data_IF_220304558146
#
_entry.id   IF_220304558146
#
_cell.length_a   1.000
_cell.length_b   1.000
_cell.length_c   1.000
_cell.angle_alpha   90.00
_cell.angle_beta   90.00
_cell.angle_gamma   90.00
#
_symmetry.space_group_name_H-M   'P 1'
#
loop_
_entity.id
_entity.type
_entity.pdbx_description
1 polymer ?
#
# COMPACT_ATOMS: atom_id res chain seq x y z
N UNK A 1 8.70 24.22 17.67
CA UNK A 1 7.95 24.40 16.09
C UNK A 1 8.27 22.65 15.22
N UNK A 2 9.37 23.16 14.82
CA UNK A 2 9.41 21.81 13.79
C UNK A 2 9.73 20.70 14.42
N UNK A 3 10.39 20.43 15.45
CA UNK A 3 9.72 19.41 16.40
C UNK A 3 8.68 18.75 17.00
N UNK A 4 7.39 19.54 17.07
CA UNK A 4 6.14 19.59 17.34
C UNK A 4 5.62 18.96 15.92
N UNK A 5 5.91 19.59 14.86
CA UNK A 5 5.51 19.12 13.24
C UNK A 5 5.79 17.61 12.74
N UNK A 6 7.16 17.30 13.39
CA UNK A 6 8.27 15.72 13.65
C UNK A 6 7.04 15.18 14.16
N UNK A 7 6.83 15.43 15.60
CA UNK A 7 5.90 14.41 16.58
C UNK A 7 4.26 14.33 16.23
N UNK A 8 4.08 15.03 15.04
CA UNK A 8 2.72 14.59 14.88
C UNK A 8 2.73 14.02 13.56
N UNK A 9 3.60 14.56 13.03
CA UNK A 9 4.49 13.46 11.53
C UNK A 9 4.37 12.18 11.54
N UNK A 10 4.94 11.49 12.66
CA UNK A 10 5.58 10.50 13.83
C UNK A 10 4.25 9.69 14.31
N UNK A 11 2.90 10.42 14.77
CA UNK A 11 2.10 10.15 15.48
C UNK A 11 1.97 10.28 16.75
N UNK A 12 2.77 10.72 17.66
CA UNK A 12 3.13 10.78 18.91
C UNK A 12 1.55 11.78 19.60
N UNK A 13 0.85 12.01 18.82
CA UNK A 13 -0.58 12.37 19.20
C UNK A 13 -1.44 11.90 18.74
N UNK A 14 -1.57 10.78 17.69
CA UNK A 14 -2.50 10.11 17.83
C UNK A 14 -3.63 9.66 19.08
N UNK A 15 -3.07 9.54 20.18
CA UNK A 15 -3.90 9.14 21.11
C UNK A 15 -4.64 10.12 21.58
N UNK A 16 -4.54 11.74 20.83
CA UNK A 16 -5.37 12.60 22.00
C UNK A 16 -6.72 12.87 21.01
N UNK A 17 -6.99 11.55 19.97
CA UNK A 17 -8.39 11.55 19.28
C UNK A 17 -8.14 12.45 18.23
N UNK A 18 -7.10 13.09 17.98
CA UNK A 18 -6.99 14.59 16.68
C UNK A 18 -6.30 13.83 15.88
N UNK A 19 -6.78 14.28 14.34
CA UNK A 19 -6.26 13.29 13.43
C UNK A 19 -4.98 14.32 13.11
N UNK A 20 -4.04 13.62 12.51
CA UNK A 20 -2.63 14.14 11.95
C UNK A 20 -2.93 15.51 11.17
N UNK A 21 -3.46 15.37 10.13
CA UNK A 21 -3.99 16.43 9.29
C UNK A 21 -4.12 17.69 9.27
N UNK A 22 -4.67 17.54 10.83
CA UNK A 22 -5.51 18.99 11.37
C UNK A 22 -4.40 19.91 11.69
N UNK A 23 -3.21 19.02 12.80
CA UNK A 23 -1.69 19.54 12.85
C UNK A 23 -1.34 20.90 12.24
N UNK A 24 -1.52 20.54 10.16
CA UNK A 24 -0.63 21.03 9.31
C UNK A 24 -1.56 22.30 8.36
N UNK A 25 -3.21 21.83 9.18
CA UNK A 25 -4.15 22.96 8.16
C UNK A 25 -3.74 24.49 8.50
N UNK A 26 -3.65 24.91 7.15
CA UNK A 26 -3.76 26.44 7.64
C UNK A 26 -5.37 26.97 6.42
N UNK A 27 -5.71 28.31 7.22
CA UNK A 27 -6.91 28.51 6.54
C UNK A 27 -6.72 29.76 5.77
N UNK A 28 -5.20 30.28 5.10
CA UNK A 28 -5.23 30.95 4.12
C UNK A 28 -3.39 31.00 4.23
N UNK A 29 -3.25 32.10 2.91
CA UNK A 29 -1.78 32.40 3.14
C UNK A 29 -1.39 33.35 3.71
N UNK A 30 -0.27 33.14 4.28
CA UNK A 30 0.20 33.90 5.58
C UNK A 30 -0.20 33.31 6.58
N UNK A 31 -1.49 33.03 7.06
CA UNK A 31 -2.11 32.56 7.84
C UNK A 31 -0.99 31.31 9.27
N UNK A 32 -0.78 30.96 10.39
CA UNK A 32 -0.23 29.96 10.97
C UNK A 32 -1.04 28.82 10.87
N UNK A 33 -0.57 27.71 10.53
CA UNK A 33 -1.10 26.08 11.05
C UNK A 33 -1.28 26.20 12.42
N UNK A 34 -2.78 25.15 12.59
CA UNK A 34 -3.78 24.66 13.39
C UNK A 34 -2.04 24.35 14.70
N UNK A 35 -1.64 23.84 14.87
CA UNK A 35 -0.17 23.63 15.63
C UNK A 35 0.69 24.83 16.29
N UNK A 36 0.56 25.93 14.70
CA UNK A 36 1.03 27.15 15.42
C UNK A 36 0.31 27.71 16.41
N UNK A 37 -0.85 27.63 16.01
CA UNK A 37 -2.27 28.05 16.81
C UNK A 37 -2.41 27.43 18.21
N UNK A 38 -1.97 26.28 18.14
CA UNK A 38 -2.06 25.50 19.63
C UNK A 38 -0.76 25.94 20.90
N UNK A 39 0.63 26.31 19.82
CA UNK A 39 1.82 26.51 20.73
C UNK A 39 1.47 28.49 21.07
N UNK A 40 0.77 29.10 20.45
CA UNK A 40 0.77 30.28 20.72
C UNK A 40 -0.62 30.49 21.86
N UNK A 41 -1.61 29.45 21.63
CA UNK A 41 -1.98 29.16 23.12
C UNK A 41 -1.69 28.93 23.97
N UNK A 42 -0.86 27.80 24.38
CA UNK A 42 -0.34 27.45 25.37
C UNK A 42 1.18 28.24 25.93
N UNK A 43 1.47 28.88 24.83
CA UNK A 43 2.27 30.32 25.45
C UNK A 43 1.68 31.22 26.52
N UNK A 44 0.13 32.16 26.18
CA UNK A 44 -0.22 32.80 26.36
C UNK A 44 -0.57 32.68 27.47
N UNK A 45 -1.56 30.92 27.88
CA UNK A 45 -2.04 30.27 29.04
C UNK A 45 -0.87 30.52 30.39
N UNK A 46 0.04 29.88 29.78
CA UNK A 46 1.60 30.16 31.19
C UNK A 46 1.78 31.43 30.82
N UNK A 47 1.63 32.22 30.15
CA UNK A 47 2.16 33.98 30.71
C UNK A 47 0.81 34.88 31.50
N UNK A 48 -0.15 33.93 31.50
CA UNK A 48 -1.33 34.39 31.74
C UNK A 48 -1.31 33.82 33.29
N UNK A 49 -0.90 32.80 33.65
CA UNK A 49 -0.83 32.02 34.87
C UNK A 49 0.11 32.24 35.64
N UNK A 50 1.34 32.64 35.32
CA UNK A 50 2.32 33.10 35.28
C UNK A 50 2.29 34.41 36.03
N UNK A 51 1.56 35.61 35.15
CA UNK A 51 1.21 37.03 35.34
C UNK A 51 0.09 37.16 36.73
N UNK A 52 -0.69 35.67 36.88
CA UNK A 52 -2.07 35.84 38.16
C UNK A 52 -0.69 35.82 39.33
N UNK A 53 0.73 35.89 39.71
CA UNK A 53 1.04 35.54 41.04
C UNK A 53 1.50 37.39 41.10
N UNK A 54 1.18 38.56 40.03
CA UNK A 54 1.54 40.08 40.17
C UNK A 54 -0.01 40.24 40.38
N UNK A 55 -0.77 40.01 40.64
CA UNK A 55 -2.06 40.46 40.53
C UNK A 55 -2.68 40.79 42.27
N UNK A 56 -2.22 40.77 43.00
CA UNK A 56 -2.55 41.24 44.50
C UNK A 56 -3.74 42.57 44.38
N UNK A 57 -3.90 43.07 43.85
CA UNK A 57 -4.70 44.14 43.95
C UNK A 57 -5.56 44.94 43.14
N UNK A 58 -5.73 43.91 42.17
CA UNK A 58 -7.67 43.92 41.37
C UNK A 58 -8.37 43.26 42.12
N UNK A 59 -8.56 43.13 43.53
CA UNK A 59 -9.72 42.37 43.76
C UNK A 59 -11.09 43.57 43.00
N UNK A 60 -11.88 43.03 42.19
CA UNK A 60 -13.18 43.17 41.74
C UNK A 60 -13.23 42.06 40.95
N UNK A 61 -14.22 41.24 41.06
CA UNK A 61 -15.10 40.37 40.21
C UNK A 61 -14.79 40.11 38.88
N UNK A 62 -13.95 39.46 37.94
CA UNK A 62 -13.96 39.27 36.42
C UNK A 62 -13.07 37.83 36.64
N UNK A 63 -14.46 36.64 36.52
CA UNK A 63 -13.70 35.23 35.71
C UNK A 63 -12.83 35.62 35.13
N UNK A 64 -11.72 35.40 35.42
CA UNK A 64 -10.03 35.50 34.30
C UNK A 64 -10.27 34.78 33.00
N UNK A 65 -10.73 36.11 32.17
CA UNK A 65 -11.09 35.76 30.09
C UNK A 65 -10.75 34.43 30.25
N UNK A 66 -11.40 33.30 30.25
CA UNK A 66 -10.91 32.20 29.70
C UNK A 66 -10.62 31.97 28.39
N UNK A 67 -8.72 32.11 27.79
CA UNK A 67 -8.81 32.03 26.61
C UNK A 67 -9.22 30.86 26.19
N UNK A 68 -10.31 31.21 24.71
CA UNK A 68 -11.07 30.30 24.02
C UNK A 68 -10.07 29.35 23.62
N UNK A 69 -10.15 27.63 23.79
CA UNK A 69 -9.26 27.13 22.71
C UNK A 69 -9.80 27.12 21.45
N UNK A 70 -8.62 27.06 20.73
CA UNK A 70 -8.95 27.50 19.30
C UNK A 70 -9.42 25.71 19.18
N UNK A 71 -10.86 25.81 17.99
CA UNK A 71 -11.17 24.55 17.66
C UNK A 71 -10.45 23.40 16.70
N UNK A 72 -10.38 22.40 16.81
CA UNK A 72 -9.82 21.87 15.36
C UNK A 72 -10.53 22.12 14.18
N UNK A 73 -9.57 22.22 13.01
CA UNK A 73 -10.30 22.18 11.74
C UNK A 73 -11.13 21.12 11.43
N UNK A 74 -12.08 21.08 10.50
CA UNK A 74 -13.05 20.58 9.90
C UNK A 74 -12.79 20.50 8.54
N UNK A 75 -11.19 19.16 8.41
CA UNK A 75 -10.66 18.80 8.04
C UNK A 75 -10.90 17.10 7.52
N UNK A 76 -10.87 16.42 6.75
CA UNK A 76 -10.80 14.97 6.29
C UNK A 76 -8.90 14.72 6.96
N UNK A 77 -8.74 13.29 7.12
CA UNK A 77 -7.68 13.09 7.19
C UNK A 77 -6.86 12.46 5.70
N UNK A 78 -5.70 12.98 6.10
CA UNK A 78 -5.34 12.39 4.95
C UNK A 78 -4.96 10.82 4.47
N UNK A 79 -5.00 10.79 3.44
CA UNK A 79 -4.41 9.31 2.25
C UNK A 79 -3.62 8.75 3.39
N UNK A 80 -3.89 6.59 2.86
CA UNK A 80 -3.11 6.55 4.05
C UNK A 80 -1.77 6.66 3.62
N UNK A 81 -1.72 6.46 1.91
CA UNK A 81 -0.05 6.71 1.51
C UNK A 81 0.67 7.89 1.70
N UNK A 82 -0.27 9.34 2.00
CA UNK A 82 0.28 10.53 2.39
C UNK A 82 0.62 10.42 3.42
N UNK A 83 -0.15 9.61 4.25
CA UNK A 83 0.32 9.86 5.60
C UNK A 83 1.37 8.89 6.50
N UNK A 84 1.50 7.94 5.72
CA UNK A 84 2.55 6.73 5.99
C UNK A 84 3.91 7.09 5.23
N UNK A 85 3.60 8.52 4.15
CA UNK A 85 4.85 8.89 3.59
C UNK A 85 5.51 10.39 4.37
N UNK A 86 5.34 10.95 5.11
CA UNK A 86 5.17 11.63 6.09
C UNK A 86 5.52 11.08 7.23
N UNK A 87 4.93 9.89 7.98
CA UNK A 87 5.61 9.04 9.23
C UNK A 87 7.33 8.95 8.84
N UNK A 88 7.81 8.48 7.45
CA UNK A 88 8.59 7.96 6.50
C UNK A 88 9.56 8.72 6.62
N UNK A 89 9.54 10.06 6.37
CA UNK A 89 10.45 11.18 6.34
C UNK A 89 10.96 11.72 7.60
N UNK A 90 9.97 11.40 8.88
CA UNK A 90 10.31 11.76 10.00
C UNK A 90 11.03 10.32 10.54
N UNK A 91 10.34 9.45 10.98
CA UNK A 91 11.05 8.44 11.38
C UNK A 91 12.10 7.41 10.61
N UNK A 92 12.13 7.46 9.31
CA UNK A 92 13.06 6.82 8.29
C UNK A 92 12.81 5.36 8.02
N UNK A 93 11.74 5.14 8.71
CA UNK A 93 10.68 3.59 7.75
C UNK A 93 9.03 3.67 8.78
N UNK A 94 8.35 2.90 7.95
CA UNK A 94 7.13 2.80 7.96
C UNK A 94 7.00 1.82 9.47
N UNK A 95 5.89 2.94 10.54
CA UNK A 95 5.66 1.95 11.89
C UNK A 95 3.90 1.77 11.64
N UNK A 96 3.09 2.03 11.16
CA UNK A 96 1.81 2.34 11.33
C UNK A 96 1.15 1.33 10.32
N UNK A 97 2.07 1.18 9.11
CA UNK A 97 1.53 0.08 8.29
C UNK A 97 2.54 -0.25 7.01
N UNK A 98 2.58 -0.68 5.76
CA UNK A 98 3.40 -0.74 4.77
C UNK A 98 1.91 -0.55 3.61
N UNK A 99 2.68 0.18 2.64
CA UNK A 99 2.35 1.06 1.69
C UNK A 99 1.18 -0.34 0.22
N UNK A 100 2.29 -1.74 0.49
CA UNK A 100 1.87 -2.34 -0.36
C UNK A 100 0.86 -3.04 0.44
N UNK A 101 -0.27 -2.75 1.58
CA UNK A 101 -0.91 -3.69 2.31
C UNK A 101 -2.25 -3.40 1.55
N UNK A 102 -2.38 -1.95 0.86
CA UNK A 102 -3.80 -2.09 0.03
C UNK A 102 -3.79 -3.45 -1.22
N UNK A 103 -2.29 -3.75 -1.39
CA UNK A 103 -2.44 -4.88 -2.68
C UNK A 103 -2.11 -5.90 -1.83
N UNK A 104 -2.76 -6.59 -0.47
CA UNK A 104 -2.64 -8.07 -0.37
C UNK A 104 -2.61 -9.39 -1.29
N UNK A 105 -3.82 -8.82 -1.68
CA UNK A 105 -4.60 -9.71 -2.74
C UNK A 105 -3.36 -10.25 -3.86
N UNK A 106 -3.50 -9.51 -4.84
CA UNK A 106 -2.52 -9.24 -5.62
C UNK A 106 -0.75 -9.85 -5.32
N UNK A 107 -0.54 -9.35 -4.39
CA UNK A 107 0.94 -10.16 -3.84
C UNK A 107 0.36 -11.22 -3.33
N UNK A 108 -0.51 -11.74 -2.56
CA UNK A 108 -0.12 -13.54 -2.28
C UNK A 108 -0.95 -14.39 -3.25
N UNK A 109 -1.51 -14.01 -4.36
CA UNK A 109 -1.60 -14.61 -5.56
C UNK A 109 -0.76 -14.85 -6.63
N UNK A 110 -0.18 -13.30 -7.03
CA UNK A 110 0.42 -13.25 -8.09
C UNK A 110 2.32 -13.50 -7.76
N UNK A 111 2.54 -13.03 -6.15
CA UNK A 111 3.90 -12.93 -6.10
C UNK A 111 4.65 -14.56 -6.19
N UNK A 112 5.89 -15.16 -5.97
CA UNK A 112 6.03 -16.17 -5.90
C UNK A 112 7.70 -16.36 -4.97
N UNK A 113 8.27 -15.18 -4.68
CA UNK A 113 9.25 -14.65 -4.12
C UNK A 113 9.50 -13.35 -3.38
N UNK A 114 10.23 -13.48 -2.72
CA UNK A 114 10.64 -11.96 -1.33
C UNK A 114 11.88 -11.19 -1.96
N UNK A 115 12.14 -10.16 -1.95
CA UNK A 115 13.03 -9.64 -2.20
C UNK A 115 14.76 -9.83 -1.45
N UNK A 116 14.11 -10.25 -0.47
CA UNK A 116 16.02 -10.60 0.22
C UNK A 116 16.16 -12.06 -0.57
N UNK A 117 15.49 -12.60 -0.89
CA UNK A 117 15.42 -14.04 -1.59
C UNK A 117 16.32 -14.17 -3.27
N UNK A 118 16.09 -13.08 -3.55
CA UNK A 118 16.83 -12.33 -4.71
C UNK A 118 18.21 -11.78 -4.94
N UNK A 119 19.02 -12.36 -2.95
CA UNK A 119 20.18 -12.46 -2.93
C UNK A 119 20.87 -13.24 -3.56
N UNK A 120 20.13 -14.91 -3.31
CA UNK A 120 20.81 -16.00 -3.83
C UNK A 120 19.84 -16.43 -4.92
N UNK A 121 20.25 -16.50 -6.00
CA UNK A 121 19.34 -16.77 -7.17
C UNK A 121 19.67 -18.24 -7.59
N UNK A 122 20.46 -18.99 -6.99
CA UNK A 122 20.77 -20.52 -7.24
C UNK A 122 19.51 -21.60 -6.66
N UNK A 123 18.52 -21.24 -5.48
CA UNK A 123 17.25 -21.76 -5.03
C UNK A 123 16.30 -21.81 -6.41
N UNK A 124 16.03 -20.39 -6.92
CA UNK A 124 15.14 -19.89 -7.78
C UNK A 124 15.78 -19.91 -9.11
N UNK A 125 17.11 -20.59 -9.52
CA UNK A 125 17.46 -20.24 -10.88
C UNK A 125 16.24 -20.92 -12.11
N UNK A 126 16.10 -20.25 -13.36
CA UNK A 126 15.24 -20.72 -14.69
C UNK A 126 13.82 -20.70 -14.22
N UNK A 127 13.72 -20.39 -13.02
CA UNK A 127 12.37 -19.91 -12.31
C UNK A 127 12.17 -18.72 -13.37
N UNK A 128 10.78 -18.28 -13.48
CA UNK A 128 9.50 -16.90 -13.50
C UNK A 128 9.69 -16.34 -12.09
N UNK A 129 9.79 -15.18 -11.63
CA UNK A 129 9.78 -15.10 -10.69
C UNK A 129 8.85 -13.39 -10.50
N UNK A 130 8.13 -13.21 -9.86
CA UNK A 130 6.82 -12.35 -9.59
C UNK A 130 7.08 -11.91 -7.69
N UNK A 131 7.14 -10.03 -8.08
CA UNK A 131 7.50 -9.75 -6.37
C UNK A 131 7.17 -8.32 -6.38
N UNK A 132 6.03 -8.25 -5.51
CA UNK A 132 6.49 -6.21 -5.43
C UNK A 132 7.33 -5.44 -4.95
N UNK A 133 7.25 -4.02 -4.79
CA UNK A 133 7.82 -3.19 -4.12
C UNK A 133 7.82 -1.90 -4.50
N UNK A 134 8.14 -1.34 -3.61
CA UNK A 134 8.01 0.59 -3.69
C UNK A 134 9.39 0.99 -3.90
N UNK A 135 9.75 1.49 -4.94
CA UNK A 135 11.11 2.63 -5.03
C UNK A 135 10.91 3.54 -3.97
N UNK A 136 12.68 3.28 -3.50
CA UNK A 136 12.78 3.83 -2.48
C UNK A 136 14.07 5.14 -2.53
N UNK A 137 14.66 4.43 -3.51
CA UNK A 137 15.72 5.37 -4.38
C UNK A 137 15.54 4.81 -6.05
N UNK A 138 15.81 6.24 -6.83
CA UNK A 138 16.25 5.63 -8.36
C UNK A 138 17.24 6.87 -8.45
N UNK A 139 18.04 6.39 -9.73
CA UNK A 139 18.96 7.33 -9.97
C UNK A 139 19.42 6.89 -11.25
N UNK A 140 19.19 8.21 -12.15
CA UNK A 140 19.74 7.83 -13.90
C UNK A 140 21.00 8.37 -14.13
N UNK A 141 21.90 7.75 -15.08
CA UNK A 141 23.50 7.38 -14.45
C UNK A 141 23.74 7.14 -16.78
N UNK A 142 24.93 7.75 -17.06
CA UNK A 142 25.36 7.18 -18.16
C UNK A 142 26.54 6.94 -17.75
N UNK A 143 27.08 6.04 -18.95
CA UNK A 143 27.92 4.60 -18.44
C UNK A 143 29.57 6.14 -18.97
N UNK A 144 30.25 5.08 -18.78
CA UNK A 144 32.14 5.99 -19.55
C UNK A 144 31.87 6.11 -20.88
N UNK A 145 31.08 4.87 -21.38
CA UNK A 145 31.07 4.33 -23.00
C UNK A 145 29.66 5.64 -23.63
N UNK A 146 29.32 6.29 -22.77
CA UNK A 146 28.16 7.60 -23.54
C UNK A 146 26.97 6.99 -23.02
N UNK A 147 26.59 5.32 -22.85
CA UNK A 147 25.34 4.67 -22.95
C UNK A 147 24.58 4.95 -21.40
N UNK A 148 23.51 5.39 -21.66
CA UNK A 148 22.42 5.73 -20.25
C UNK A 148 22.21 4.56 -19.44
N UNK A 149 21.74 4.50 -18.21
CA UNK A 149 21.56 3.43 -17.45
C UNK A 149 21.20 3.42 -16.22
N UNK A 150 20.12 3.13 -15.52
CA UNK A 150 19.29 3.70 -14.33
C UNK A 150 19.77 2.57 -13.27
N UNK A 151 19.69 2.85 -12.03
CA UNK A 151 19.77 1.90 -10.55
C UNK A 151 18.63 2.26 -9.60
N UNK A 152 17.74 1.25 -9.56
CA UNK A 152 16.52 1.63 -8.32
C UNK A 152 16.51 0.99 -7.14
N UNK A 153 16.17 1.01 -6.26
CA UNK A 153 16.14 0.18 -4.81
C UNK A 153 14.46 -0.02 -4.26
N UNK A 154 14.35 -1.23 -4.41
CA UNK A 154 12.88 -1.70 -4.21
C UNK A 154 12.90 -2.36 -2.91
N UNK A 155 11.79 -2.12 -2.12
CA UNK A 155 11.64 -2.24 -0.81
C UNK A 155 10.41 -3.31 -0.59
N UNK A 156 10.36 -4.28 0.07
CA UNK A 156 8.92 -5.01 0.19
C UNK A 156 8.93 -5.24 1.78
N UNK A 157 7.67 -5.67 2.49
CA UNK A 157 7.45 -6.28 3.96
C UNK A 157 8.67 -6.33 4.38
N UNK A 158 9.51 -7.84 3.94
CA UNK A 158 11.07 -8.35 4.14
C UNK A 158 11.90 -8.00 4.04
N UNK A 159 12.29 -6.65 3.06
CA UNK A 159 13.66 -6.20 3.24
C UNK A 159 13.84 -5.13 1.83
N UNK A 160 15.15 -5.18 1.26
CA UNK A 160 15.29 -4.29 0.43
C UNK A 160 16.05 -4.97 -1.21
N UNK A 161 16.07 -4.53 -2.31
CA UNK A 161 17.03 -4.79 -3.14
C UNK A 161 17.04 -4.04 -4.58
N UNK A 162 18.41 -3.94 -4.91
CA UNK A 162 18.71 -3.15 -5.82
C UNK A 162 19.20 -3.44 -7.09
N UNK A 163 18.37 -3.15 -8.15
CA UNK A 163 17.99 -3.67 -9.98
C UNK A 163 19.39 -2.51 -10.20
N UNK A 164 19.79 -3.28 -11.35
CA UNK A 164 20.50 -1.93 -12.28
C UNK A 164 19.47 -2.17 -13.63
N UNK A 165 19.22 -1.47 -14.34
CA UNK A 165 18.72 -1.49 -15.74
C UNK A 165 19.97 -0.98 -16.56
N UNK A 166 19.77 -1.53 -17.78
CA UNK A 166 21.39 -1.23 -19.15
C UNK A 166 20.18 -1.09 -20.57
N UNK A 167 20.71 -0.62 -20.95
CA UNK A 167 20.54 -0.37 -22.17
C UNK A 167 18.57 -0.46 -22.73
N UNK A 168 18.65 -1.75 -23.45
CA UNK A 168 17.12 -1.66 -23.94
C UNK A 168 16.30 -1.49 -22.56
N UNK A 169 16.52 -2.37 -21.44
CA UNK A 169 16.08 -2.41 -20.18
C UNK A 169 15.67 -1.35 -20.00
N UNK A 170 16.88 -0.31 -19.55
CA UNK A 170 16.54 1.21 -18.87
C UNK A 170 15.64 2.15 -19.79
N UNK A 171 15.89 1.83 -21.17
CA UNK A 171 14.70 2.51 -21.95
C UNK A 171 13.17 1.97 -21.86
N UNK A 172 13.32 1.32 -21.64
CA UNK A 172 12.23 0.69 -21.47
C UNK A 172 11.11 0.89 -20.26
N UNK A 173 12.32 0.51 -19.07
CA UNK A 173 11.62 0.70 -17.93
C UNK A 173 11.90 2.45 -17.37
N UNK A 174 12.51 3.19 -17.32
CA UNK A 174 13.23 4.39 -17.04
C UNK A 174 11.62 5.10 -16.51
N UNK A 175 11.02 4.97 -16.97
CA UNK A 175 9.48 5.60 -16.18
C UNK A 175 9.00 4.97 -15.04
N UNK A 176 9.87 4.16 -14.61
CA UNK A 176 9.16 3.23 -13.44
C UNK A 176 10.17 3.81 -12.20
N UNK A 177 11.26 4.40 -12.70
CA UNK A 177 12.31 5.01 -11.63
C UNK A 177 12.07 5.99 -11.34
N UNK A 178 10.71 6.35 -9.94
CA UNK A 178 10.39 7.04 -9.29
C UNK A 178 10.21 6.92 -8.28
N UNK A 179 10.51 7.49 -7.20
CA UNK A 179 10.77 7.25 -5.78
C UNK A 179 8.97 7.36 -5.41
N UNK A 180 8.64 6.10 -4.54
CA UNK A 180 7.19 6.25 -4.11
C UNK A 180 6.47 5.35 -4.83
N UNK A 181 6.74 5.05 -6.11
CA UNK A 181 5.93 4.81 -6.91
C UNK A 181 6.04 2.86 -6.82
N UNK A 182 4.85 2.47 -6.12
CA UNK A 182 4.26 0.85 -6.01
C UNK A 182 4.84 0.24 -7.36
N UNK A 183 5.73 -0.33 -7.24
CA UNK A 183 5.97 -1.76 -9.01
C UNK A 183 5.16 -2.94 -8.43
N UNK A 184 4.98 -4.08 -9.45
CA UNK A 184 5.02 -5.54 -9.57
C UNK A 184 6.28 -5.55 -10.75
N UNK A 185 6.95 -7.02 -10.42
CA UNK A 185 7.89 -6.89 -11.14
C UNK A 185 8.07 -8.43 -11.66
N UNK A 186 8.00 -8.58 -13.11
CA UNK A 186 8.64 -10.03 -13.60
C UNK A 186 9.88 -10.30 -14.04
N UNK A 187 10.42 -11.43 -13.44
CA UNK A 187 11.80 -11.49 -13.92
C UNK A 187 12.23 -12.68 -13.71
N UNK A 188 13.12 -13.46 -14.53
CA UNK A 188 13.67 -14.89 -14.78
C UNK A 188 15.55 -14.67 -13.79
N UNK A 189 15.27 -15.62 -13.04
CA UNK A 189 16.93 -16.03 -12.85
C UNK A 189 17.51 -16.57 -13.41
N UNK A 190 17.96 -16.00 -14.65
CA UNK A 190 18.94 -16.79 -16.21
C UNK A 190 20.77 -16.88 -15.74
N UNK A 191 21.20 -17.85 -16.75
CA UNK A 191 22.69 -17.63 -17.10
C UNK A 191 22.57 -16.61 -17.30
N UNK A 192 24.09 -16.14 -17.05
CA UNK A 192 24.66 -15.11 -18.08
C UNK A 192 25.47 -15.62 -18.93
N UNK A 193 24.78 -15.39 -20.65
CA UNK A 193 25.21 -15.87 -21.85
C UNK A 193 26.58 -14.67 -22.33
N UNK A 194 27.34 -14.15 -21.72
CA UNK A 194 28.22 -13.63 -22.28
C UNK A 194 29.05 -12.48 -20.92
N UNK A 195 30.38 -11.78 -20.93
CA UNK A 195 31.03 -11.34 -20.75
C UNK A 195 32.28 -12.21 -19.57
N UNK A 196 32.53 -11.58 -18.44
CA UNK A 196 33.48 -12.04 -17.49
C UNK A 196 32.88 -12.88 -16.36
N UNK A 197 31.32 -13.13 -16.12
CA UNK A 197 30.81 -13.60 -15.41
C UNK A 197 30.06 -14.47 -15.90
N UNK A 198 30.09 -15.34 -17.27
CA UNK A 198 29.27 -16.09 -17.96
C UNK A 198 29.39 -17.49 -17.11
N UNK A 199 28.13 -18.07 -17.19
CA UNK A 199 27.22 -19.37 -16.22
C UNK A 199 27.04 -18.52 -14.75
N UNK A 200 27.25 -17.40 -14.06
CA UNK A 200 26.55 -16.99 -12.97
C UNK A 200 25.09 -16.65 -13.37
N UNK A 201 24.21 -16.61 -12.35
CA UNK A 201 23.11 -16.37 -12.40
C UNK A 201 23.12 -14.72 -11.93
N UNK A 202 22.09 -14.46 -13.20
CA UNK A 202 21.79 -12.70 -13.03
C UNK A 202 19.92 -12.72 -13.46
N UNK A 203 19.57 -12.07 -12.26
CA UNK A 203 18.31 -11.63 -12.51
C UNK A 203 17.72 -10.24 -13.75
N UNK A 204 17.09 -11.42 -14.62
CA UNK A 204 16.60 -10.46 -15.77
C UNK A 204 15.21 -9.71 -15.66
N UNK A 205 14.98 -9.21 -15.55
CA UNK A 205 13.91 -8.25 -15.67
C UNK A 205 12.88 -8.59 -17.14
N UNK A 206 11.51 -9.06 -16.98
CA UNK A 206 11.14 -9.47 -18.38
C UNK A 206 9.71 -7.83 -18.39
N UNK A 207 9.15 -7.66 -17.25
CA UNK A 207 8.58 -6.65 -17.22
C UNK A 207 8.17 -6.06 -15.97
N UNK A 208 7.60 -4.89 -15.80
CA UNK A 208 7.47 -3.96 -14.70
C UNK A 208 6.18 -3.90 -15.10
N UNK A 209 5.10 -3.71 -13.86
CA UNK A 209 3.97 -3.06 -14.26
C UNK A 209 3.38 -1.81 -12.81
N UNK A 210 3.17 -1.19 -13.02
CA UNK A 210 2.32 -0.51 -11.61
C UNK A 210 1.34 -1.49 -10.98
N UNK A 211 1.75 -1.59 -9.78
CA UNK A 211 0.87 -2.42 -8.89
C UNK A 211 -0.71 -2.21 -8.67
N UNK A 212 -1.14 -0.77 -9.27
CA UNK A 212 -2.64 -0.43 -9.07
C UNK A 212 -3.14 -1.60 -10.45
N UNK A 213 -2.45 -1.47 -11.29
CA UNK A 213 -2.85 -1.88 -12.62
C UNK A 213 -3.13 -3.55 -12.84
N UNK A 214 -2.12 -4.26 -12.01
CA UNK A 214 -1.76 -5.54 -11.95
C UNK A 214 -3.22 -6.78 -11.44
N UNK A 215 -4.05 -5.77 -11.17
CA UNK A 215 -5.26 -6.63 -10.69
C UNK A 215 -6.27 -6.94 -11.49
N UNK A 216 -6.50 -5.85 -12.42
CA UNK A 216 -7.27 -5.74 -13.79
C UNK A 216 -6.63 -6.57 -14.81
N UNK A 217 -5.17 -6.42 -14.74
CA UNK A 217 -4.23 -7.23 -15.95
C UNK A 217 -4.01 -8.31 -15.64
N UNK A 218 -3.75 -9.45 -14.48
CA UNK A 218 -3.49 -10.39 -14.13
C UNK A 218 -4.79 -11.45 -13.28
N UNK A 219 -5.56 -10.58 -12.51
CA UNK A 219 -6.41 -11.66 -12.16
C UNK A 219 -7.78 -11.50 -13.26
N UNK A 220 -7.90 -12.46 -14.20
CA UNK A 220 -9.21 -12.07 -14.81
C UNK A 220 -10.07 -13.99 -14.79
N UNK A 221 -10.00 -14.44 -13.70
CA UNK A 221 -10.91 -15.10 -13.55
C UNK A 221 -11.25 -15.59 -12.11
N UNK A 222 -12.28 -15.65 -11.60
CA UNK A 222 -12.35 -15.94 -9.99
C UNK A 222 -13.07 -17.20 -10.54
N UNK A 223 -12.84 -18.21 -10.20
CA UNK A 223 -12.79 -19.70 -9.47
C UNK A 223 -13.44 -20.15 -8.23
N UNK A 224 -15.26 -20.27 -8.01
CA UNK A 224 -15.88 -20.80 -7.17
C UNK A 224 -15.60 -22.16 -7.08
N UNK A 225 -15.45 -23.10 -6.23
CA UNK A 225 -16.05 -24.25 -6.29
C UNK A 225 -16.45 -24.55 -4.85
N UNK A 226 -17.49 -25.55 -4.72
CA UNK A 226 -18.94 -26.39 -4.00
C UNK A 226 -19.19 -27.66 -4.21
N UNK A 227 -19.31 -28.33 -3.11
CA UNK A 227 -19.79 -29.50 -3.10
C UNK A 227 -21.11 -29.85 -3.80
N UNK A 228 -21.08 -30.00 -4.56
CA UNK A 228 -22.94 -30.10 -5.32
C UNK A 228 -24.35 -30.35 -4.67
N UNK A 229 -24.00 -31.35 -3.36
CA UNK A 229 -24.48 -32.07 -2.31
C UNK A 229 -25.28 -30.95 -1.53
N UNK A 230 -23.72 -29.99 -1.08
CA UNK A 230 -24.10 -28.40 -0.07
C UNK A 230 -24.54 -27.60 -0.48
N UNK A 231 -25.39 -27.69 -1.81
CA UNK A 231 -25.82 -26.90 -2.79
C UNK A 231 -27.29 -26.55 -2.60
N UNK A 232 -27.43 -25.39 -1.72
CA UNK A 232 -29.14 -25.45 -1.27
C UNK A 232 -29.37 -23.77 -1.78
N UNK A 233 -30.49 -23.64 -1.99
CA UNK A 233 -31.19 -22.20 -2.26
C UNK A 233 -30.51 -20.81 -1.75
N UNK A 234 -30.55 -21.03 -0.38
CA UNK A 234 -30.27 -20.17 0.15
C UNK A 234 -28.50 -19.35 0.19
N UNK A 235 -27.80 -20.50 -0.32
CA UNK A 235 -26.24 -20.27 -0.63
C UNK A 235 -26.52 -19.59 -1.60
N UNK A 236 -27.67 -20.20 -2.68
CA UNK A 236 -27.35 -19.65 -4.22
C UNK A 236 -27.46 -18.70 -3.98
N UNK A 237 -28.52 -17.64 -3.77
CA UNK A 237 -28.99 -16.53 -3.47
C UNK A 237 -27.86 -15.28 -2.59
N UNK A 238 -27.31 -16.23 -1.55
CA UNK A 238 -25.80 -15.44 -0.99
C UNK A 238 -24.75 -15.06 -1.67
N UNK A 239 -24.59 -16.28 -2.04
CA UNK A 239 -23.56 -16.10 -3.32
C UNK A 239 -23.89 -15.20 -5.01
N UNK A 240 -25.17 -15.54 -4.95
CA UNK A 240 -25.28 -14.11 -6.10
C UNK A 240 -25.75 -12.72 -5.80
N UNK A 241 -26.43 -12.31 -4.67
CA UNK A 241 -26.53 -11.03 -3.71
C UNK A 241 -24.59 -10.53 -3.59
N UNK A 242 -23.53 -11.53 -3.18
CA UNK A 242 -22.32 -10.98 -2.73
C UNK A 242 -21.44 -10.50 -3.82
N UNK A 243 -21.89 -11.30 -5.11
CA UNK A 243 -20.88 -11.12 -6.51
C UNK A 243 -21.88 -10.04 -7.11
N UNK A 244 -23.17 -9.53 -7.51
CA UNK A 244 -24.12 -8.24 -8.16
C UNK A 244 -23.29 -7.29 -7.38
N UNK A 245 -23.04 -7.18 -5.63
CA UNK A 245 -23.11 -6.23 -5.17
C UNK A 245 -21.05 -5.87 -5.35
N UNK A 246 -20.62 -6.40 -6.01
CA UNK A 246 -19.37 -6.76 -6.86
C UNK A 246 -18.88 -6.64 -8.13
N UNK A 247 -19.49 -5.67 -8.66
CA UNK A 247 -19.47 -5.16 -10.28
C UNK A 247 -17.71 -5.57 -10.92
N UNK A 248 -17.35 -5.71 -11.78
CA UNK A 248 -15.85 -5.75 -12.08
C UNK A 248 -15.82 -6.57 -13.49
N UNK A 249 -14.67 -6.80 -13.64
CA UNK A 249 -14.06 -7.25 -15.42
C UNK A 249 -13.69 -8.66 -14.83
N UNK A 250 -13.41 -9.14 -14.17
CA UNK A 250 -13.34 -10.76 -13.93
C UNK A 250 -14.44 -11.84 -14.30
N UNK A 251 -13.69 -12.38 -15.02
CA UNK A 251 -15.13 -13.77 -15.62
C UNK A 251 -14.97 -15.07 -13.98
N UNK A 252 -16.37 -14.47 -13.62
CA UNK A 252 -16.58 -16.39 -12.93
C UNK A 252 -17.02 -17.42 -13.35
N UNK A 253 -16.22 -18.55 -12.69
CA UNK A 253 -16.29 -19.73 -13.11
C UNK A 253 -16.93 -20.70 -11.91
N UNK A 254 -17.77 -21.50 -11.86
CA UNK A 254 -18.41 -22.01 -10.88
C UNK A 254 -18.21 -23.51 -10.94
N UNK A 255 -17.41 -24.47 -10.29
CA UNK A 255 -16.81 -25.38 -10.40
C UNK A 255 -17.45 -26.37 -9.50
N UNK A 256 -18.85 -26.92 -9.63
CA UNK A 256 -19.23 -28.00 -8.93
C UNK A 256 -19.03 -29.70 -9.07
N UNK A 257 -18.63 -30.02 -8.14
CA UNK A 257 -17.91 -31.35 -7.37
C UNK A 257 -19.02 -31.99 -6.73
N UNK A 258 -19.32 -33.67 -7.51
CA UNK A 258 -19.58 -34.08 -6.67
C UNK A 258 -18.86 -35.41 -6.12
N UNK A 259 -18.90 -35.74 -4.92
CA UNK A 259 -18.46 -36.69 -4.36
C UNK A 259 -19.20 -38.02 -4.32
N UNK A 260 -20.27 -38.27 -4.33
CA UNK A 260 -21.60 -39.13 -4.40
C UNK A 260 -21.35 -39.59 -6.04
N UNK A 261 -21.59 -38.93 -6.76
CA UNK A 261 -22.04 -39.45 -8.53
C UNK A 261 -20.74 -38.83 -9.21
N UNK A 262 -19.41 -38.88 -8.51
CA UNK A 262 -17.87 -38.67 -9.03
C UNK A 262 -17.94 -37.69 -10.42
N UNK A 263 -18.59 -36.58 -10.03
CA UNK A 263 -18.35 -35.99 -11.62
C UNK A 263 -17.75 -34.87 -11.03
N UNK A 264 -17.37 -33.89 -11.64
CA UNK A 264 -16.55 -32.12 -11.76
C UNK A 264 -17.29 -31.25 -13.35
N UNK A 265 -18.10 -30.62 -12.98
CA UNK A 265 -18.67 -29.42 -13.77
C UNK A 265 -17.99 -27.98 -13.74
N UNK A 266 -17.34 -27.52 -14.99
CA UNK A 266 -17.08 -26.02 -14.43
C UNK A 266 -17.97 -25.31 -15.24
N UNK A 267 -18.89 -24.61 -15.10
CA UNK A 267 -19.89 -23.26 -15.58
C UNK A 267 -19.55 -22.21 -15.69
N UNK A 268 -18.78 -21.85 -16.73
CA UNK A 268 -18.84 -20.73 -16.92
C UNK A 268 -20.28 -19.73 -16.67
N UNK A 269 -20.17 -18.78 -15.75
CA UNK A 269 -21.14 -17.81 -15.77
C UNK A 269 -21.47 -16.70 -16.91
N UNK A 270 -22.36 -16.92 -17.26
CA UNK A 270 -22.84 -16.57 -18.70
C UNK A 270 -22.88 -15.15 -18.33
N UNK A 271 -22.61 -14.01 -18.30
CA UNK A 271 -22.70 -12.59 -18.05
C UNK A 271 -22.75 -12.00 -17.11
N UNK A 272 -21.87 -12.18 -16.23
CA UNK A 272 -21.62 -11.84 -14.40
C UNK A 272 -19.84 -11.67 -14.46
N UNK A 273 -19.48 -10.44 -14.55
CA UNK A 273 -18.13 -10.54 -14.62
C UNK A 273 -17.96 -9.45 -13.13
N UNK A 274 -17.25 -9.93 -12.13
CA UNK A 274 -17.27 -9.69 -10.82
C UNK A 274 -15.54 -8.65 -10.41
N UNK A 275 -15.66 -7.64 -9.83
CA UNK A 275 -14.87 -7.09 -8.99
C UNK A 275 -13.94 -7.69 -8.21
N UNK A 276 -13.10 -8.15 -8.06
CA UNK A 276 -11.79 -8.78 -7.15
C UNK A 276 -11.72 -7.51 -6.36
N UNK A 277 -12.73 -7.73 -4.62
CA UNK A 277 -12.75 -6.87 -3.82
C UNK A 277 -11.75 -7.78 -2.59
N UNK A 278 -11.22 -7.06 -1.53
CA UNK A 278 -11.09 -7.55 -0.29
C UNK A 278 -12.46 -7.86 0.70
N UNK A 279 -13.48 -7.27 0.20
CA UNK A 279 -14.61 -7.62 0.85
C UNK A 279 -15.29 -8.81 0.35
N UNK A 280 -15.19 -8.98 -0.95
CA UNK A 280 -15.97 -9.65 -1.59
C UNK A 280 -15.22 -11.37 -1.38
N UNK A 281 -13.30 -11.52 -1.35
CA UNK A 281 -12.76 -12.16 -0.48
C UNK A 281 -12.83 -12.91 0.57
N UNK A 282 -12.71 -12.26 1.39
CA UNK A 282 -13.47 -12.29 2.74
C UNK A 282 -14.89 -12.83 2.91
N UNK A 283 -15.78 -12.17 2.75
CA UNK A 283 -17.06 -13.03 2.20
C UNK A 283 -17.32 -14.52 1.65
N UNK A 284 -16.35 -14.71 0.63
CA UNK A 284 -16.21 -15.95 0.03
C UNK A 284 -15.65 -17.01 1.08
N UNK A 285 -14.31 -16.52 2.06
CA UNK A 285 -14.00 -17.25 2.99
C UNK A 285 -14.57 -17.83 4.03
N UNK A 286 -15.73 -16.80 4.39
CA UNK A 286 -16.67 -17.26 5.48
C UNK A 286 -17.41 -17.93 5.05
N UNK A 287 -17.67 -18.42 4.14
CA UNK A 287 -18.36 -19.23 3.71
C UNK A 287 -17.59 -20.84 3.65
N UNK A 288 -17.86 -21.69 4.76
CA UNK A 288 -17.15 -22.79 4.54
C UNK A 288 -17.36 -24.03 3.84
N UNK A 289 -18.58 -23.57 3.23
CA UNK A 289 -18.78 -24.70 1.82
C UNK A 289 -18.47 -24.49 0.36
N UNK A 290 -17.69 -23.51 0.50
CA UNK A 290 -17.11 -22.52 -0.72
C UNK A 290 -15.60 -22.70 -1.20
N UNK A 291 -15.02 -22.65 -1.77
CA UNK A 291 -13.50 -22.48 -2.12
C UNK A 291 -13.18 -21.51 -3.30
N UNK A 292 -12.18 -21.06 -2.88
CA UNK A 292 -11.84 -19.93 -4.28
C UNK A 292 -10.71 -19.74 -4.76
N UNK A 293 -10.22 -19.47 -6.17
CA UNK A 293 -9.35 -19.30 -6.80
C UNK A 293 -9.31 -18.48 -7.75
N UNK A 294 -8.18 -17.35 -7.81
CA UNK A 294 -8.08 -16.78 -8.72
C UNK A 294 -6.83 -16.86 -9.74
N UNK A 295 -7.62 -16.62 -11.02
CA UNK A 295 -6.50 -16.92 -12.26
C UNK A 295 -6.23 -16.00 -12.81
#
# INVERSE_FOLDING_TARGET
RKALESLAHAGAFDGLGTLRAHFFHSPGEGRPTWIETLVRYGQQHQDGSDSSQVSMFDGLEDEAAAIPEPPAPAIDEWIALEKLHHEKEVIGFYLSGHPLDDHRLEIKHLCNVTLPQLQDLAPIANRELAFPGIVTRAEHRVSKNGKPFGSMSLEDHHGSHDFMLFGEDYLKFKHYLVPGTLLFVKARATERTWGRDEGQLELKVSQIDLLGDVREKYITALRISCEAERLNADLVELLTSTLKKNPGTCQLKLALTSTEEHFSVELPSKGLNVGVSEELINALEQIPEVSYALG
#
